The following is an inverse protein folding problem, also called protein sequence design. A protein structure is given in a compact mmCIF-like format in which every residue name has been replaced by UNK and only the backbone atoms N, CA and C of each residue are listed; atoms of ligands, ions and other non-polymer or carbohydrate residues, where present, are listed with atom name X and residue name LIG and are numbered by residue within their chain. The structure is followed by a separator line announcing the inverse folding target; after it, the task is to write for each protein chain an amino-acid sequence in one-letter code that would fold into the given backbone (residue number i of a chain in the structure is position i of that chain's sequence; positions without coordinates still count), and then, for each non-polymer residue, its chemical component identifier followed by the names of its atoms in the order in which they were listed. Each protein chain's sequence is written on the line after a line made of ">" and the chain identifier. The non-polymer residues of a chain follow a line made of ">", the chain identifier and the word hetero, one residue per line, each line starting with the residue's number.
data_IF_181397437500
#
_entry.id   IF_181397437500
#
_cell.length_a   1.000
_cell.length_b   1.000
_cell.length_c   1.000
_cell.angle_alpha   90.00
_cell.angle_beta   90.00
_cell.angle_gamma   90.00
#
_symmetry.space_group_name_H-M   'P 1'
#
loop_
_entity.id
_entity.type
_entity.pdbx_description
1 polymer ?
#
# COMPACT_ATOMS: atom_id res chain seq x y z
N UNK A 1 1.96 18.09 8.19
CA UNK A 1 0.28 17.61 8.04
C UNK A 1 -0.56 17.71 9.28
N UNK A 2 -1.75 17.94 9.85
CA UNK A 2 -2.36 17.41 11.33
C UNK A 2 -3.29 16.44 10.62
N UNK A 3 -3.11 15.55 11.71
CA UNK A 3 -4.36 14.63 11.52
C UNK A 3 -4.68 14.17 13.42
N UNK A 4 -5.54 13.39 13.68
CA UNK A 4 -6.06 12.97 14.40
C UNK A 4 -5.28 11.99 15.20
N UNK A 5 -4.98 11.48 16.53
CA UNK A 5 -4.37 10.16 17.28
C UNK A 5 -4.90 8.63 15.86
N UNK A 6 -6.70 9.05 16.39
CA UNK A 6 -7.23 8.16 15.53
C UNK A 6 -7.33 7.53 14.06
N UNK A 7 -6.77 9.31 13.31
CA UNK A 7 -6.71 8.80 11.64
C UNK A 7 -5.26 8.90 11.51
N UNK A 8 -4.09 9.23 12.06
CA UNK A 8 -3.21 8.26 12.15
C UNK A 8 -3.00 7.08 12.60
N UNK A 9 -3.77 6.54 13.10
CA UNK A 9 -3.85 5.02 13.65
C UNK A 9 -4.57 4.13 12.38
N UNK A 10 -5.70 4.61 11.94
CA UNK A 10 -6.13 4.32 10.68
C UNK A 10 -4.90 4.74 9.39
N UNK A 11 -4.39 5.59 9.13
CA UNK A 11 -2.72 6.01 8.21
C UNK A 11 -1.91 4.34 7.91
N UNK A 12 -1.89 4.19 9.53
CA UNK A 12 -0.84 3.11 9.86
C UNK A 12 -1.16 2.21 9.72
N UNK A 13 -2.74 1.48 9.78
CA UNK A 13 -3.23 0.09 9.41
C UNK A 13 -2.88 -0.44 11.52
N UNK A 14 -2.76 0.76 12.44
CA UNK A 14 -2.53 0.61 13.59
C UNK A 14 -3.47 0.70 14.98
N UNK A 15 -3.08 -0.03 15.13
CA UNK A 15 -4.06 0.32 17.21
C UNK A 15 -3.44 1.47 17.54
N UNK A 16 -4.35 2.29 18.24
CA UNK A 16 -3.97 3.75 18.59
C UNK A 16 -2.96 3.65 20.40
N UNK A 17 -2.90 2.70 20.80
CA UNK A 17 -1.75 2.31 21.60
C UNK A 17 -0.52 1.78 21.53
N UNK A 18 -0.89 0.81 20.22
CA UNK A 18 0.89 1.12 19.58
C UNK A 18 1.23 2.32 18.77
N UNK A 19 0.65 3.17 18.59
CA UNK A 19 1.28 4.69 17.57
C UNK A 19 1.44 5.21 18.64
N UNK A 20 0.84 6.08 20.00
CA UNK A 20 1.05 6.59 21.12
C UNK A 20 1.94 5.83 21.79
N UNK A 21 2.42 4.06 21.93
CA UNK A 21 3.79 4.02 22.40
C UNK A 21 5.08 4.53 21.26
N UNK A 22 4.43 4.48 20.34
CA UNK A 22 5.82 4.62 19.54
C UNK A 22 5.99 5.82 19.42
N UNK A 23 5.24 7.00 19.35
CA UNK A 23 5.28 8.52 19.62
C UNK A 23 6.04 8.70 20.98
N UNK A 24 5.83 8.21 21.72
CA UNK A 24 6.51 8.31 23.25
C UNK A 24 7.44 7.73 23.10
N UNK A 25 7.94 6.65 22.59
CA UNK A 25 9.23 5.87 22.36
C UNK A 25 9.60 6.94 21.50
N UNK A 26 9.91 7.60 20.66
CA UNK A 26 9.99 8.62 19.53
C UNK A 26 10.69 7.33 18.10
N UNK A 27 9.76 6.35 18.00
CA UNK A 27 10.29 5.59 16.82
C UNK A 27 9.75 5.78 15.55
N UNK A 28 8.52 6.67 15.45
CA UNK A 28 8.21 6.79 14.70
C UNK A 28 7.92 8.12 14.26
N UNK A 29 8.34 9.02 13.46
CA UNK A 29 8.41 10.43 12.96
C UNK A 29 7.09 11.61 13.18
N UNK A 30 6.14 10.81 14.53
CA UNK A 30 5.16 12.08 14.64
C UNK A 30 5.23 12.57 16.05
N UNK A 31 4.93 13.39 15.97
CA UNK A 31 4.85 14.10 17.78
C UNK A 31 3.50 14.46 18.24
N UNK A 32 3.03 14.28 19.15
CA UNK A 32 1.88 14.73 19.55
C UNK A 32 1.33 15.87 20.36
N UNK A 33 0.81 16.86 20.28
CA UNK A 33 0.05 17.71 21.22
C UNK A 33 -1.51 17.63 21.27
N UNK A 34 -1.98 17.73 22.47
CA UNK A 34 -3.06 17.27 22.73
C UNK A 34 -3.49 15.47 22.53
N UNK A 35 -4.80 16.03 21.03
CA UNK A 35 -5.36 14.51 20.52
C UNK A 35 -4.94 14.71 18.99
N UNK A 36 -3.94 15.83 18.77
CA UNK A 36 -3.37 16.17 17.36
C UNK A 36 -2.59 15.70 17.11
N UNK A 37 -2.07 15.01 16.02
CA UNK A 37 -0.78 14.80 15.73
C UNK A 37 -0.31 15.10 14.50
N UNK A 38 1.26 15.35 14.62
CA UNK A 38 1.91 16.31 13.67
C UNK A 38 3.08 15.62 12.64
N UNK A 39 3.24 15.47 11.87
CA UNK A 39 4.15 14.76 10.85
C UNK A 39 4.56 15.74 9.73
N UNK A 40 5.32 15.15 9.22
CA UNK A 40 5.98 15.76 7.05
C UNK A 40 5.43 14.34 6.29
N UNK A 41 4.49 14.48 5.94
CA UNK A 41 4.22 13.24 4.91
C UNK A 41 5.57 12.50 4.75
N UNK A 42 6.35 13.02 3.67
CA UNK A 42 7.56 12.35 3.11
C UNK A 42 8.25 11.76 4.61
N UNK A 43 8.48 12.10 5.67
CA UNK A 43 9.33 11.75 6.47
C UNK A 43 8.30 10.22 7.25
N UNK A 44 7.42 10.13 7.40
CA UNK A 44 6.71 9.27 7.70
C UNK A 44 6.32 8.25 6.37
N UNK A 45 6.32 8.60 4.74
CA UNK A 45 6.33 7.59 3.96
C UNK A 45 8.09 6.60 3.83
N UNK A 46 9.16 7.90 4.03
CA UNK A 46 10.37 7.53 3.95
C UNK A 46 10.45 6.25 5.65
N UNK A 47 10.27 5.93 6.38
CA UNK A 47 9.91 5.69 7.83
C UNK A 47 9.40 4.65 7.65
N UNK A 48 8.05 4.83 6.94
CA UNK A 48 7.11 3.47 6.85
C UNK A 48 7.64 2.55 6.09
N UNK A 49 8.84 2.79 4.74
CA UNK A 49 9.84 2.56 3.61
C UNK A 49 10.42 1.22 4.08
N UNK A 50 11.21 2.19 4.82
CA UNK A 50 12.43 1.90 5.72
C UNK A 50 12.05 0.29 7.01
N UNK A 51 11.04 0.57 7.08
CA UNK A 51 10.36 -0.64 8.44
C UNK A 51 9.21 -1.34 7.97
N UNK A 52 9.22 -1.50 6.15
CA UNK A 52 8.53 -2.74 5.93
C UNK A 52 6.65 -2.36 6.32
N UNK A 53 6.59 -1.16 6.48
CA UNK A 53 5.29 -0.51 7.14
C UNK A 53 4.02 0.28 5.46
N UNK A 54 3.04 -0.88 5.32
CA UNK A 54 2.56 -0.35 4.42
C UNK A 54 1.38 1.10 5.29
N UNK A 55 1.56 2.41 4.38
CA UNK A 55 0.77 3.48 4.38
C UNK A 55 -0.95 3.13 3.70
N UNK A 56 -1.64 2.89 4.53
CA UNK A 56 -3.19 3.15 3.57
C UNK A 56 -3.27 4.32 3.12
N UNK A 57 -2.88 4.16 1.70
CA UNK A 57 -2.81 5.23 0.73
C UNK A 57 -4.78 5.94 0.63
N UNK A 58 -4.20 7.53 1.73
CA UNK A 58 -5.61 7.94 1.57
C UNK A 58 -6.02 7.99 -0.11
N UNK A 59 -7.77 7.54 -0.53
CA UNK A 59 -8.17 7.78 -1.68
C UNK A 59 -8.23 8.35 -2.64
N UNK A 60 -7.50 9.77 -1.95
CA UNK A 60 -7.92 10.57 -2.78
C UNK A 60 -6.37 11.51 -3.63
N UNK A 61 -5.84 10.54 -4.14
CA UNK A 61 -5.00 11.35 -5.02
C UNK A 61 -4.34 9.57 -5.96
N UNK A 62 -5.71 9.69 -6.91
CA UNK A 62 -5.22 8.68 -7.97
C UNK A 62 -4.72 10.06 -9.00
N UNK A 63 -3.59 10.40 -9.22
CA UNK A 63 -2.74 11.03 -10.05
C UNK A 63 -1.74 10.06 -10.60
N UNK A 64 -2.18 9.33 -11.59
CA UNK A 64 -1.40 9.08 -12.93
C UNK A 64 0.37 8.93 -12.38
N UNK A 65 1.08 7.98 -12.10
CA UNK A 65 1.94 7.71 -12.44
C UNK A 65 2.10 6.36 -12.04
N UNK A 66 2.36 5.52 -13.40
CA UNK A 66 2.71 3.74 -13.47
C UNK A 66 2.48 3.58 -12.78
N UNK A 67 1.75 2.92 -11.88
CA UNK A 67 0.94 2.37 -10.76
C UNK A 67 1.35 0.80 -10.71
N UNK A 68 2.13 0.09 -10.43
CA UNK A 68 2.49 -1.15 -10.50
C UNK A 68 1.43 -1.50 -9.05
N UNK A 69 0.05 -2.28 -10.45
CA UNK A 69 -1.06 -2.37 -9.41
C UNK A 69 -0.63 -3.29 -8.07
N UNK A 70 -0.56 -3.36 -7.08
CA UNK A 70 -0.23 -3.58 -6.00
C UNK A 70 -1.12 -4.88 -6.07
N UNK A 71 -0.67 -6.26 -6.40
CA UNK A 71 -1.55 -7.36 -6.58
C UNK A 71 -1.27 -8.18 -5.77
N UNK A 72 -3.09 -8.30 -4.67
CA UNK A 72 -2.85 -9.32 -3.29
C UNK A 72 -1.96 -10.62 -3.54
N UNK A 73 -1.73 -11.21 -2.78
CA UNK A 73 -1.07 -12.46 -3.15
C UNK A 73 -2.12 -13.85 -3.34
N UNK A 74 -3.58 -13.15 -2.54
CA UNK A 74 -4.71 -13.93 -3.00
C UNK A 74 -4.83 -13.99 -4.56
N UNK A 75 -4.76 -12.94 -5.41
CA UNK A 75 -5.17 -12.58 -6.89
C UNK A 75 -4.08 -13.37 -7.42
N UNK A 76 -2.77 -12.89 -7.07
CA UNK A 76 -1.39 -13.63 -7.32
C UNK A 76 -1.98 -15.00 -7.82
N UNK A 77 -2.22 -15.35 -6.88
CA UNK A 77 -2.07 -17.14 -6.38
C UNK A 77 -3.71 -17.93 -7.22
N UNK A 78 -4.75 -16.73 -7.08
CA UNK A 78 -5.92 -17.10 -8.19
C UNK A 78 -5.29 -16.81 -9.65
N UNK A 79 -4.43 -16.10 -10.19
CA UNK A 79 -4.12 -15.94 -11.33
C UNK A 79 -2.93 -17.23 -12.19
N UNK A 80 -2.70 -18.03 -10.92
CA UNK A 80 -1.74 -18.99 -10.99
C UNK A 80 -2.62 -19.92 -11.67
N UNK A 81 -1.85 -20.88 -12.29
CA UNK A 81 -2.32 -22.00 -13.15
C UNK A 81 -2.06 -22.70 -14.82
N UNK A 82 -1.90 -23.84 -14.82
CA UNK A 82 -1.75 -24.82 -16.24
C UNK A 82 -2.85 -24.18 -17.12
N UNK A 83 -2.64 -23.34 -18.14
CA UNK A 83 -4.11 -22.62 -19.17
C UNK A 83 -3.69 -23.87 -20.55
N UNK A 84 -5.15 -24.26 -21.32
CA UNK A 84 -4.70 -24.88 -22.15
C UNK A 84 -5.67 -24.36 -23.29
N UNK A 85 -5.52 -24.58 -24.40
CA UNK A 85 -6.41 -24.24 -25.82
C UNK A 85 -6.10 -22.67 -25.90
N UNK A 86 -5.39 -22.06 -25.63
CA UNK A 86 -5.22 -20.89 -25.50
C UNK A 86 -4.89 -20.37 -27.08
N UNK A 87 -5.74 -19.50 -27.43
CA UNK A 87 -5.62 -19.03 -29.07
C UNK A 87 -4.38 -18.40 -29.66
N UNK A 88 -3.52 -18.55 -30.45
CA UNK A 88 -2.83 -17.83 -30.97
C UNK A 88 -1.95 -18.59 -32.12
N UNK A 89 -1.46 -17.77 -32.84
CA UNK A 89 -0.94 -18.26 -33.98
C UNK A 89 0.96 -18.38 -33.79
N UNK A 90 0.97 -17.79 -32.89
CA UNK A 90 3.02 -17.89 -32.71
C UNK A 90 2.89 -17.57 -30.79
N UNK A 91 3.76 -17.82 -30.23
CA UNK A 91 4.20 -17.31 -29.12
C UNK A 91 3.74 -16.47 -28.16
N UNK A 92 4.01 -15.32 -29.32
CA UNK A 92 3.64 -13.35 -28.68
C UNK A 92 2.36 -13.50 -28.91
N UNK A 93 1.48 -14.11 -29.25
CA UNK A 93 -0.12 -13.85 -29.46
C UNK A 93 -0.70 -14.78 -28.48
N UNK A 94 0.01 -16.17 -28.20
CA UNK A 94 -0.65 -16.64 -26.94
C UNK A 94 -0.05 -16.00 -25.59
N UNK A 95 0.56 -15.27 -25.75
CA UNK A 95 1.06 -14.59 -24.11
C UNK A 95 0.26 -13.31 -24.16
N UNK A 96 0.55 -12.34 -25.30
CA UNK A 96 -0.80 -11.69 -25.08
C UNK A 96 -2.22 -11.70 -24.87
N UNK A 97 -2.64 -12.76 -25.59
CA UNK A 97 -4.43 -13.55 -25.27
C UNK A 97 -4.19 -14.26 -23.60
N UNK A 98 -3.31 -14.17 -23.09
CA UNK A 98 -3.33 -14.86 -21.69
C UNK A 98 -3.25 -13.29 -20.82
N UNK A 99 -2.41 -12.64 -20.80
CA UNK A 99 -2.35 -11.24 -20.07
C UNK A 99 -3.52 -10.42 -20.78
N UNK A 100 -3.85 -10.60 -21.85
CA UNK A 100 -5.32 -9.10 -22.56
C UNK A 100 -6.22 -9.69 -21.55
N UNK A 101 -6.70 -11.62 -21.14
CA UNK A 101 -7.56 -11.82 -20.59
C UNK A 101 -7.84 -10.91 -18.78
N UNK A 102 -8.04 -10.08 -18.59
CA UNK A 102 -8.27 -9.05 -17.51
C UNK A 102 -9.36 -10.05 -16.79
N UNK A 103 -9.03 -11.28 -16.08
CA UNK A 103 -9.63 -12.15 -15.02
C UNK A 103 -9.77 -11.16 -13.69
#
# INVERSE_FOLDING_TARGET
>A
MRLTLQETAKLLDLPMGMVERWIRQGRIPISKSGEDCYFKKAALEKWALTHNFSLLKKEADRQETGETVLVSLRSAMEFGGIFHEIPGKNVKEVLEAVVSRNI
#
